data_IF_875423125621
#
_entry.id   IF_875423125621
#
_cell.length_a   1.000
_cell.length_b   1.000
_cell.length_c   1.000
_cell.angle_alpha   90.00
_cell.angle_beta   90.00
_cell.angle_gamma   90.00
#
_symmetry.space_group_name_H-M   'P 1'
#
loop_
_entity.id
_entity.type
_entity.pdbx_description
1 polymer ?
#
# COMPACT_ATOMS: atom_id res chain seq x y z
N UNK A 1 -5.90 10.37 -13.27
CA UNK A 1 -6.81 9.91 -13.37
C UNK A 1 -7.96 8.99 -12.66
N UNK A 2 -7.39 8.23 -12.10
CA UNK A 2 -7.70 7.04 -11.29
C UNK A 2 -8.80 7.68 -10.05
N UNK A 3 -8.11 8.63 -9.51
CA UNK A 3 -8.60 8.92 -7.94
C UNK A 3 -10.18 9.70 -8.04
N UNK A 4 -10.81 10.05 -9.00
CA UNK A 4 -11.61 10.82 -8.99
C UNK A 4 -13.16 10.41 -8.26
N UNK A 5 -13.40 9.19 -8.29
CA UNK A 5 -14.78 8.82 -7.81
C UNK A 5 -14.59 8.95 -6.91
N UNK A 6 -13.67 7.74 -6.27
CA UNK A 6 -13.75 7.39 -4.95
C UNK A 6 -13.36 8.85 -3.66
N UNK A 7 -12.50 9.61 -4.52
CA UNK A 7 -12.20 10.91 -3.72
C UNK A 7 -13.13 12.26 -3.68
N UNK A 8 -13.83 11.97 -5.05
CA UNK A 8 -14.98 13.04 -4.12
C UNK A 8 -16.10 12.40 -3.66
N UNK A 9 -16.56 11.33 -3.41
CA UNK A 9 -17.18 10.23 -2.43
C UNK A 9 -16.84 10.89 -0.84
N UNK A 10 -15.30 11.08 -1.24
CA UNK A 10 -15.28 11.14 0.36
C UNK A 10 -14.80 12.65 0.73
N UNK A 11 -14.66 13.20 -0.27
CA UNK A 11 -14.58 14.82 0.06
C UNK A 11 -16.03 15.02 0.14
N UNK A 12 -17.23 14.54 -0.36
CA UNK A 12 -18.50 14.92 0.09
C UNK A 12 -18.88 14.27 1.34
N UNK A 13 -18.10 13.42 2.17
CA UNK A 13 -18.39 13.31 3.65
C UNK A 13 -17.26 14.12 4.67
N UNK A 14 -16.74 15.26 3.71
CA UNK A 14 -15.76 16.00 4.80
C UNK A 14 -14.03 15.22 4.81
N UNK A 15 -14.17 14.19 4.15
CA UNK A 15 -12.39 13.91 3.96
C UNK A 15 -12.87 12.03 3.94
N UNK A 16 -11.61 11.34 4.58
CA UNK A 16 -11.86 10.21 4.84
C UNK A 16 -9.80 9.65 4.53
N UNK A 17 -10.05 8.37 4.71
CA UNK A 17 -8.29 7.45 4.62
C UNK A 17 -8.14 6.48 3.90
N UNK A 18 -7.11 6.64 3.41
CA UNK A 18 -6.99 5.58 2.65
C UNK A 18 -5.92 4.59 3.21
N UNK A 19 -5.82 3.27 3.00
CA UNK A 19 -4.65 2.25 3.40
C UNK A 19 -4.38 1.46 2.81
N UNK A 20 -2.74 1.81 2.51
CA UNK A 20 -2.54 0.83 1.36
C UNK A 20 -1.17 -0.53 2.16
N UNK A 21 -1.73 -1.78 1.41
CA UNK A 21 -0.80 -2.65 2.14
C UNK A 21 0.21 -3.49 1.15
N UNK A 22 1.40 -2.54 1.48
CA UNK A 22 2.79 -3.06 0.80
C UNK A 22 3.31 -4.50 1.42
N UNK A 23 4.27 -4.69 2.17
CA UNK A 23 5.31 -5.33 2.34
C UNK A 23 6.74 -4.92 3.04
N UNK A 24 7.10 -5.27 3.78
CA UNK A 24 8.64 -5.30 4.63
C UNK A 24 9.96 -5.75 3.25
N UNK A 25 9.17 -6.17 2.06
CA UNK A 25 10.09 -6.53 1.04
C UNK A 25 10.23 -5.13 0.07
N UNK A 26 9.58 -4.36 0.35
CA UNK A 26 9.69 -2.76 -0.65
C UNK A 26 10.69 -2.18 0.20
N UNK A 27 11.38 -2.27 1.19
CA UNK A 27 12.45 -1.83 1.87
C UNK A 27 13.55 -2.99 2.36
N UNK A 28 13.01 -4.17 2.73
CA UNK A 28 14.43 -5.32 2.90
C UNK A 28 13.95 -6.30 1.78
N UNK A 29 14.06 -6.34 0.43
CA UNK A 29 13.81 -7.31 -0.45
C UNK A 29 14.13 -8.49 -0.66
N UNK A 30 13.40 -10.20 -0.53
CA UNK A 30 14.02 -11.36 -0.09
C UNK A 30 14.55 -11.67 -1.54
N UNK A 31 14.89 -12.21 -1.62
CA UNK A 31 15.80 -13.14 -2.35
C UNK A 31 14.97 -13.86 -3.43
N UNK A 32 14.63 -14.03 -4.81
CA UNK A 32 13.49 -14.54 -5.46
C UNK A 32 12.30 -14.58 -5.52
N UNK A 33 12.12 -13.24 -4.61
CA UNK A 33 10.92 -12.34 -4.88
C UNK A 33 11.05 -11.01 -5.98
N UNK A 34 11.59 -10.58 -6.98
CA UNK A 34 12.41 -9.51 -7.33
C UNK A 34 10.69 -8.85 -7.98
N UNK A 35 10.04 -9.26 -8.89
CA UNK A 35 8.90 -8.55 -9.12
C UNK A 35 8.14 -8.21 -8.00
N UNK A 36 7.42 -9.26 -7.08
CA UNK A 36 6.88 -8.69 -6.04
C UNK A 36 7.82 -7.62 -4.92
N UNK A 37 8.92 -7.70 -4.87
CA UNK A 37 9.44 -6.45 -3.82
C UNK A 37 9.14 -5.36 -4.59
N UNK A 38 9.78 -5.22 -5.94
CA UNK A 38 9.58 -4.00 -7.00
C UNK A 38 8.09 -3.27 -6.70
N UNK A 39 7.31 -4.58 -6.98
CA UNK A 39 5.99 -3.94 -6.81
C UNK A 39 5.00 -3.28 -5.63
N UNK A 40 6.15 -3.95 -4.51
CA UNK A 40 5.74 -3.57 -3.12
C UNK A 40 6.28 -2.11 -2.69
N UNK A 41 7.35 -2.00 -3.06
CA UNK A 41 8.24 -0.71 -3.67
C UNK A 41 7.33 0.48 -4.17
N UNK A 42 6.92 0.09 -5.50
CA UNK A 42 6.03 1.15 -6.00
C UNK A 42 4.56 1.65 -5.43
N UNK A 43 4.21 0.50 -4.07
CA UNK A 43 2.84 1.21 -3.38
C UNK A 43 3.77 2.37 -2.60
N UNK A 44 4.74 2.51 -2.28
CA UNK A 44 5.65 3.55 -1.26
C UNK A 44 5.51 4.68 -1.95
N UNK A 45 6.00 4.57 -3.49
CA UNK A 45 5.70 6.21 -4.47
C UNK A 45 3.95 6.20 -4.52
N UNK A 46 3.58 5.28 -5.37
CA UNK A 46 2.03 5.68 -4.84
C UNK A 46 1.47 6.48 -3.31
N UNK A 47 2.01 5.85 -2.56
CA UNK A 47 1.14 6.16 -1.58
C UNK A 47 1.95 8.03 -1.07
N UNK A 48 3.13 8.21 -1.47
CA UNK A 48 3.33 9.48 -1.60
C UNK A 48 2.51 10.37 -2.72
N UNK A 49 2.64 10.01 -4.07
CA UNK A 49 1.76 10.85 -4.63
C UNK A 49 -0.16 11.38 -4.24
N UNK A 50 -0.70 10.08 -4.28
CA UNK A 50 -1.90 10.21 -3.39
C UNK A 50 -1.94 11.01 -2.27
N UNK A 51 -1.00 11.34 -1.57
CA UNK A 51 -1.03 11.63 -0.11
C UNK A 51 -1.14 13.22 -0.34
N UNK A 52 -0.49 13.97 -1.65
CA UNK A 52 -0.41 14.90 -1.96
C UNK A 52 -1.54 15.18 -2.41
N UNK A 53 -1.89 14.05 -3.73
CA UNK A 53 -2.99 15.14 -4.44
C UNK A 53 -4.64 14.86 -4.00
N UNK A 54 -4.45 13.77 -2.87
CA UNK A 54 -5.78 13.42 -2.32
C UNK A 54 -6.24 15.05 -0.98
N UNK A 55 -4.85 15.93 -0.39
CA UNK A 55 -4.81 16.47 0.48
C UNK A 55 -5.94 17.39 0.70
N UNK A 56 -6.08 18.24 -0.24
CA UNK A 56 -7.28 19.32 -0.66
C UNK A 56 -8.48 18.44 -0.25
N UNK A 57 -9.32 17.52 -0.01
CA UNK A 57 -9.85 16.99 0.26
C UNK A 57 -10.07 16.60 1.21
N UNK A 58 -9.03 16.51 2.09
CA UNK A 58 -9.08 16.00 3.49
C UNK A 58 -9.20 14.60 4.07
N UNK A 59 -8.45 14.22 2.62
CA UNK A 59 -8.35 12.41 2.58
C UNK A 59 -6.50 12.36 2.81
N UNK A 60 -6.30 11.58 4.02
CA UNK A 60 -5.19 10.85 4.01
C UNK A 60 -4.61 9.01 3.76
N UNK A 61 -3.51 9.58 3.11
CA UNK A 61 -3.16 8.28 2.88
C UNK A 61 -1.90 7.86 3.02
N UNK A 62 -1.63 6.22 3.63
CA UNK A 62 -0.63 5.62 4.14
C UNK A 62 -0.55 4.84 3.70
N UNK A 63 0.63 3.83 3.96
CA UNK A 63 1.08 2.51 3.61
C UNK A 63 1.40 1.90 4.84
N UNK A 64 0.72 0.74 5.30
CA UNK A 64 1.35 -0.46 5.68
C UNK A 64 2.15 -1.46 5.15
N UNK A 65 3.45 -1.97 5.83
CA UNK A 65 4.37 -2.71 5.22
C UNK A 65 4.93 -3.82 6.52
N UNK A 66 3.93 -4.88 6.32
CA UNK A 66 4.11 -6.00 7.33
C UNK A 66 5.13 -7.29 6.73
N UNK A 67 5.63 -7.36 7.69
CA UNK A 67 6.45 -8.74 7.68
C UNK A 67 5.99 -9.71 7.19
N UNK A 68 6.52 -11.12 7.65
CA UNK A 68 5.72 -12.36 7.25
C UNK A 68 4.90 -12.55 8.69
N UNK A 69 3.70 -12.56 8.27
CA UNK A 69 2.39 -12.65 8.60
C UNK A 69 2.12 -14.39 8.23
N UNK A 70 1.55 -15.00 9.39
CA UNK A 70 0.68 -16.71 9.12
C UNK A 70 -0.26 -16.25 8.37
N UNK A 71 -0.62 -16.44 7.22
CA UNK A 71 -1.35 -16.48 5.98
C UNK A 71 -1.31 -17.58 5.22
N UNK A 72 -2.65 -17.77 4.91
CA UNK A 72 -2.56 -18.65 3.27
C UNK A 72 -1.88 -17.95 2.02
N UNK A 73 -1.73 -17.00 1.73
CA UNK A 73 -0.92 -16.08 1.25
C UNK A 73 0.94 -16.68 1.44
N UNK A 74 1.10 -16.14 2.58
CA UNK A 74 2.58 -16.39 2.84
C UNK A 74 2.93 -18.20 3.34
N UNK A 75 2.17 -19.01 3.10
CA UNK A 75 2.53 -20.05 3.42
C UNK A 75 3.83 -21.06 2.88
N UNK A 76 3.95 -20.48 1.50
CA UNK A 76 4.93 -21.08 1.02
C UNK A 76 6.62 -20.53 1.42
N UNK A 77 6.21 -19.18 2.62
CA UNK A 77 7.38 -18.48 3.11
C UNK A 77 7.51 -19.18 4.39
N UNK A 78 6.75 -19.80 5.38
CA UNK A 78 6.83 -20.24 6.63
C UNK A 78 6.44 -21.74 6.73
N UNK A 79 5.75 -22.47 5.61
CA UNK A 79 5.74 -23.75 6.17
C UNK A 79 6.85 -25.02 6.00
N UNK A 80 8.15 -24.37 5.52
CA UNK A 80 9.27 -25.28 5.93
C UNK A 80 10.53 -24.50 7.15
N UNK A 81 9.89 -23.69 7.89
CA UNK A 81 10.15 -23.23 9.28
C UNK A 81 9.87 -24.04 10.16
#
# INVERSE_FOLDING_TARGET
MLPSTLSLEMAKRGGGSIVIVSSIGAYSPFPSLGPYNVSKTALLGLTKNLAIELAEWNVRVNCLAPGLIKTSFSRMLWEDQ
#
